data_IF_350887537587
#
_entry.id   IF_350887537587
#
_cell.length_a   1.000
_cell.length_b   1.000
_cell.length_c   1.000
_cell.angle_alpha   90.00
_cell.angle_beta   90.00
_cell.angle_gamma   90.00
#
_symmetry.space_group_name_H-M   'P 1'
#
loop_
_entity.id
_entity.type
_entity.pdbx_description
1 polymer ?
#
# COMPACT_ATOMS: atom_id res chain seq x y z
N UNK A 1 26.28 55.79 0.87
CA UNK A 1 26.42 54.56 0.31
C UNK A 1 25.52 53.67 -1.64
N UNK A 2 27.26 53.10 -1.86
CA UNK A 2 27.85 53.24 -2.80
C UNK A 2 26.88 52.00 -4.14
N UNK A 3 26.91 52.20 -5.26
CA UNK A 3 26.61 51.43 -6.51
C UNK A 3 27.23 50.32 -6.42
N UNK A 4 28.77 50.23 -6.51
CA UNK A 4 28.86 49.29 -6.31
C UNK A 4 29.08 47.90 -5.25
N UNK A 5 28.45 48.27 -4.06
CA UNK A 5 27.87 47.62 -2.76
C UNK A 5 26.77 46.77 -3.45
N UNK A 6 25.83 47.67 -3.66
CA UNK A 6 24.44 46.98 -4.23
C UNK A 6 24.43 46.35 -5.44
N UNK A 7 25.28 46.04 -6.42
CA UNK A 7 26.01 45.04 -7.48
C UNK A 7 26.47 44.16 -6.38
N UNK A 8 27.03 43.86 -5.72
CA UNK A 8 28.20 42.73 -5.55
C UNK A 8 26.84 42.07 -4.77
N UNK A 9 25.95 42.46 -3.62
CA UNK A 9 24.83 42.03 -2.98
C UNK A 9 24.18 41.46 -3.83
N UNK A 10 23.74 41.82 -5.32
CA UNK A 10 22.92 41.46 -6.37
C UNK A 10 23.38 40.44 -6.86
N UNK A 11 24.21 40.23 -7.00
CA UNK A 11 25.04 38.63 -7.55
C UNK A 11 25.25 37.83 -6.44
N UNK A 12 25.42 38.04 -4.89
CA UNK A 12 25.77 37.16 -4.23
C UNK A 12 24.10 36.93 -3.46
N UNK A 13 23.30 36.93 -3.48
CA UNK A 13 21.54 36.70 -3.45
C UNK A 13 21.25 35.61 -4.64
N UNK A 14 21.59 36.52 -5.77
CA UNK A 14 21.39 35.66 -7.22
C UNK A 14 22.10 33.93 -7.37
N UNK A 15 23.45 34.34 -6.51
CA UNK A 15 24.23 33.01 -6.47
C UNK A 15 23.53 32.06 -5.61
N UNK A 16 23.28 32.31 -4.55
CA UNK A 16 22.92 31.88 -2.86
C UNK A 16 21.34 31.09 -4.09
N UNK A 17 20.12 32.20 -4.24
CA UNK A 17 19.25 31.42 -4.74
C UNK A 17 19.31 30.62 -5.72
N UNK A 18 20.29 30.77 -7.03
CA UNK A 18 20.11 29.67 -8.06
C UNK A 18 21.07 28.04 -7.18
N UNK A 19 21.87 28.44 -5.90
CA UNK A 19 22.29 27.25 -5.09
C UNK A 19 21.37 26.21 -4.34
N UNK A 20 20.40 27.14 -3.79
CA UNK A 20 19.27 26.51 -2.46
C UNK A 20 18.32 26.21 -3.97
N UNK A 21 17.94 26.66 -5.12
CA UNK A 21 17.08 26.00 -6.06
C UNK A 21 17.59 24.67 -6.41
N UNK A 22 18.57 23.94 -5.88
CA UNK A 22 19.31 22.90 -6.74
C UNK A 22 19.35 21.95 -5.58
N UNK A 23 19.46 22.18 -4.24
CA UNK A 23 19.71 21.68 -3.05
C UNK A 23 18.51 20.91 -2.66
N UNK A 24 18.03 19.46 -2.65
CA UNK A 24 16.98 19.08 -2.59
C UNK A 24 17.72 17.78 -0.85
N UNK A 25 16.89 19.06 0.01
CA UNK A 25 17.70 17.82 1.55
C UNK A 25 17.72 16.68 1.15
N UNK A 26 18.47 15.98 1.74
CA UNK A 26 18.58 14.37 1.67
C UNK A 26 17.68 13.41 2.31
N UNK A 27 16.73 14.11 3.35
CA UNK A 27 15.54 13.97 4.08
C UNK A 27 14.81 14.08 2.44
N UNK A 28 14.40 14.70 1.90
CA UNK A 28 13.36 15.01 0.69
C UNK A 28 13.84 14.09 -0.29
N UNK A 29 15.21 13.61 -0.23
CA UNK A 29 15.61 12.69 -1.66
C UNK A 29 15.12 10.95 -0.89
N UNK A 30 15.28 10.63 0.27
CA UNK A 30 15.40 9.43 1.17
C UNK A 30 13.85 9.00 1.34
N UNK A 31 13.00 9.93 1.52
CA UNK A 31 11.51 10.24 1.58
C UNK A 31 10.65 9.57 0.18
N UNK A 32 11.49 10.43 -1.11
CA UNK A 32 11.01 10.20 -2.36
C UNK A 32 11.67 8.51 -2.82
N UNK A 33 12.73 8.21 -2.04
CA UNK A 33 13.09 6.77 -2.49
C UNK A 33 12.40 5.86 -2.18
N UNK A 34 11.64 6.06 -0.77
CA UNK A 34 11.01 5.31 0.06
C UNK A 34 9.20 4.82 -0.62
N UNK A 35 8.96 6.05 -0.89
CA UNK A 35 7.65 6.15 -1.86
C UNK A 35 7.86 5.40 -3.06
N UNK A 36 9.29 5.54 -3.81
CA UNK A 36 9.25 4.56 -5.23
C UNK A 36 9.54 2.86 -4.70
N UNK A 37 10.37 3.36 -3.62
CA UNK A 37 9.84 1.65 -3.17
C UNK A 37 8.54 0.66 -2.78
N UNK A 38 7.99 1.76 -2.06
CA UNK A 38 6.69 1.02 -1.83
C UNK A 38 5.66 0.67 -3.25
N UNK A 39 6.24 2.03 -3.84
CA UNK A 39 5.12 1.80 -5.09
C UNK A 39 5.70 0.92 -6.07
N UNK A 40 6.56 0.26 -6.32
CA UNK A 40 7.19 -0.58 -7.38
C UNK A 40 6.65 -2.61 -5.99
N UNK A 41 6.87 -1.94 -5.22
CA UNK A 41 6.44 -3.13 -4.38
C UNK A 41 4.82 -3.64 -4.27
N UNK A 42 3.90 -2.31 -4.41
CA UNK A 42 2.18 -3.02 -4.54
C UNK A 42 2.13 -3.19 -6.01
N UNK A 43 2.66 -2.65 -6.44
CA UNK A 43 2.55 -3.02 -8.49
C UNK A 43 3.15 -4.63 -8.51
N UNK A 44 4.19 -5.41 -8.07
CA UNK A 44 4.41 -6.89 -8.11
C UNK A 44 3.73 -7.60 -7.34
N UNK A 45 2.89 -6.68 -6.04
CA UNK A 45 2.16 -7.65 -5.68
C UNK A 45 0.68 -7.86 -6.17
N UNK A 46 0.16 -6.47 -6.97
CA UNK A 46 -0.92 -6.65 -7.48
C UNK A 46 -0.82 -7.77 -8.60
N UNK A 47 0.39 -7.34 -9.54
CA UNK A 47 0.68 -8.58 -10.88
C UNK A 47 0.43 -9.60 -10.47
N UNK A 48 0.95 -9.89 -9.00
CA UNK A 48 0.57 -11.54 -8.91
C UNK A 48 -0.66 -12.31 -8.64
N UNK A 49 -1.02 -11.23 -7.81
CA UNK A 49 -2.16 -11.39 -6.77
C UNK A 49 -3.35 -11.51 -8.15
N UNK A 50 -3.29 -11.03 -9.24
CA UNK A 50 -4.51 -10.56 -10.25
C UNK A 50 -4.39 -11.67 -11.04
N UNK A 51 -2.92 -12.30 -11.45
CA UNK A 51 -2.77 -13.47 -12.08
C UNK A 51 -4.03 -14.60 -11.23
N UNK A 52 -4.11 -14.40 -10.12
CA UNK A 52 -4.70 -15.54 -9.77
C UNK A 52 -6.23 -15.13 -9.31
N UNK A 53 -6.36 -14.43 -9.74
CA UNK A 53 -7.94 -13.67 -10.04
C UNK A 53 -8.81 -12.84 -8.88
N UNK A 54 -7.37 -12.23 -7.94
CA UNK A 54 -7.91 -10.91 -7.02
C UNK A 54 -8.33 -10.00 -8.07
N UNK A 55 -9.43 -8.97 -7.67
CA UNK A 55 -9.56 -7.94 -7.77
C UNK A 55 -9.19 -6.83 -7.25
N UNK A 56 -8.23 -5.72 -7.75
CA UNK A 56 -8.49 -4.27 -6.75
C UNK A 56 -9.29 -3.89 -6.79
N UNK A 57 -9.93 -3.14 -5.53
CA UNK A 57 -10.91 -2.38 -5.03
C UNK A 57 -10.59 -0.70 -5.77
N UNK A 58 -10.44 -0.41 -7.08
CA UNK A 58 -10.25 0.87 -7.03
C UNK A 58 -11.32 2.24 -6.08
N UNK A 59 -12.83 1.94 -5.85
CA UNK A 59 -13.56 2.21 -5.03
C UNK A 59 -13.27 2.43 -3.38
N UNK A 60 -12.79 1.48 -2.66
CA UNK A 60 -12.49 1.19 -1.59
C UNK A 60 -10.69 1.39 -1.32
N UNK A 61 -10.06 1.64 -1.95
CA UNK A 61 -8.77 1.99 -2.38
C UNK A 61 -8.19 3.30 -2.33
N UNK A 62 -7.67 3.98 -1.32
CA UNK A 62 -7.00 5.32 -1.30
C UNK A 62 -5.32 5.48 -1.39
N UNK A 63 -4.58 6.89 -1.04
CA UNK A 63 -3.76 6.40 -0.72
C UNK A 63 -2.97 6.40 0.73
N UNK A 64 -4.01 5.68 1.62
CA UNK A 64 -3.68 5.15 3.09
C UNK A 64 -3.97 3.11 2.93
N UNK A 65 -4.65 3.11 1.83
CA UNK A 65 -5.06 1.76 1.78
C UNK A 65 -4.71 1.09 0.12
N UNK A 66 -4.45 -0.25 0.05
CA UNK A 66 -4.53 -0.89 -1.03
C UNK A 66 -5.57 -2.51 -1.27
N UNK A 67 -6.84 -2.21 -1.68
CA UNK A 67 -7.54 -3.61 -1.18
C UNK A 67 -7.96 -4.37 -2.30
N UNK A 68 -8.10 -5.45 -2.14
CA UNK A 68 -8.74 -6.46 -3.16
C UNK A 68 -9.46 -7.01 -2.59
N UNK A 69 -10.29 -7.92 -3.70
CA UNK A 69 -11.21 -8.95 -3.11
C UNK A 69 -10.98 -10.20 -3.80
N UNK A 70 -11.29 -11.59 -3.17
CA UNK A 70 -11.73 -12.75 -4.75
C UNK A 70 -12.69 -13.20 -4.59
N UNK A 71 -13.50 -12.83 -5.44
CA UNK A 71 -14.79 -12.73 -6.55
C UNK A 71 -15.43 -14.14 -6.33
N UNK A 72 -14.79 -15.30 -6.36
CA UNK A 72 -15.14 -16.70 -6.46
C UNK A 72 -15.43 -17.50 -4.72
N UNK A 73 -14.69 -16.67 -3.37
CA UNK A 73 -15.19 -16.61 -2.30
C UNK A 73 -16.46 -15.92 -2.13
N UNK A 74 -17.50 -15.03 -2.96
CA UNK A 74 -18.24 -14.41 -2.24
C UNK A 74 -19.61 -14.83 -1.57
N UNK A 75 -20.33 -14.61 -0.13
CA UNK A 75 -21.23 -15.53 0.06
C UNK A 75 -22.52 -14.42 0.21
N UNK A 76 -23.29 -14.57 0.53
CA UNK A 76 -24.44 -14.01 1.55
C UNK A 76 -23.68 -13.83 2.84
N UNK A 77 -24.09 -13.02 3.46
CA UNK A 77 -23.68 -12.62 4.60
C UNK A 77 -24.62 -11.33 5.00
N UNK A 78 -25.09 -11.17 7.00
CA UNK A 78 -25.85 -10.14 7.32
C UNK A 78 -25.33 -9.00 6.42
N UNK A 79 -26.19 -7.86 6.05
CA UNK A 79 -25.96 -6.32 5.80
C UNK A 79 -26.05 -5.40 7.22
N UNK A 80 -25.43 -5.80 8.11
CA UNK A 80 -25.01 -5.31 9.43
C UNK A 80 -23.50 -4.79 9.80
N UNK A 81 -22.71 -4.91 8.52
CA UNK A 81 -21.56 -4.31 8.19
C UNK A 81 -20.78 -5.21 9.27
N UNK A 82 -21.22 -5.99 10.17
CA UNK A 82 -20.08 -6.94 11.04
C UNK A 82 -19.28 -7.94 10.66
N UNK A 83 -19.26 -8.35 9.14
CA UNK A 83 -18.99 -9.66 8.33
C UNK A 83 -18.52 -8.86 6.70
N UNK A 84 -17.21 -9.33 6.29
CA UNK A 84 -17.15 -9.14 5.07
C UNK A 84 -17.97 -10.36 3.81
N UNK A 85 -18.66 -9.88 2.85
CA UNK A 85 -19.32 -10.65 1.72
C UNK A 85 -18.57 -11.46 1.08
N UNK A 86 -17.18 -11.20 0.89
CA UNK A 86 -15.86 -12.04 0.22
C UNK A 86 -14.87 -11.69 0.83
N UNK A 87 -13.62 -12.52 0.59
CA UNK A 87 -12.10 -12.57 1.05
C UNK A 87 -11.82 -11.76 0.64
N UNK A 88 -11.21 -10.77 1.23
CA UNK A 88 -10.58 -9.52 1.31
C UNK A 88 -9.20 -9.33 1.74
N UNK A 89 -7.73 -8.49 0.82
CA UNK A 89 -6.86 -8.85 1.42
C UNK A 89 -6.54 -6.87 1.47
N UNK A 90 -5.62 -6.22 2.52
CA UNK A 90 -5.42 -4.75 2.26
C UNK A 90 -4.11 -4.89 2.72
N UNK A 91 -3.59 -4.00 2.18
CA UNK A 91 -1.81 -3.76 2.61
C UNK A 91 -1.81 -1.97 2.57
N UNK A 92 -1.21 -1.47 3.70
CA UNK A 92 -1.37 0.23 3.67
C UNK A 92 0.01 0.25 3.71
N UNK A 93 0.61 1.87 3.62
CA UNK A 93 2.14 2.14 3.26
C UNK A 93 2.58 2.22 4.51
N UNK A 94 2.00 2.56 5.46
CA UNK A 94 3.23 2.90 7.21
C UNK A 94 3.64 1.00 7.35
N UNK A 95 2.63 -0.09 7.27
CA UNK A 95 2.82 -1.08 7.36
C UNK A 95 3.01 -2.08 6.27
N UNK A 96 3.91 -2.00 4.96
CA UNK A 96 3.70 -2.26 3.71
C UNK A 96 4.29 -4.02 3.43
N UNK A 97 5.17 -4.05 4.76
CA UNK A 97 5.60 -5.78 4.65
C UNK A 97 4.26 -6.33 5.43
N UNK A 98 3.40 -6.26 6.10
CA UNK A 98 2.58 -6.75 6.46
C UNK A 98 0.94 -6.83 5.35
N UNK A 99 0.47 -8.17 5.36
CA UNK A 99 -0.60 -8.09 4.53
C UNK A 99 -2.03 -8.91 5.36
N UNK A 100 -3.12 -7.96 5.47
CA UNK A 100 -3.94 -7.85 6.08
C UNK A 100 -4.98 -9.05 5.15
N UNK A 101 -5.70 -9.73 5.70
CA UNK A 101 -6.72 -10.61 5.17
C UNK A 101 -8.09 -10.63 5.88
N UNK A 102 -9.00 -10.46 5.67
CA UNK A 102 -10.24 -10.61 6.51
C UNK A 102 -11.76 -12.07 5.20
N UNK A 103 -11.34 -12.80 6.46
CA UNK A 103 -11.89 -13.98 5.39
C UNK A 103 -13.76 -13.90 5.46
N UNK A 104 -13.81 -14.41 4.30
CA UNK A 104 -16.02 -14.23 3.87
C UNK A 104 -16.34 -14.84 5.28
N UNK A 105 -17.54 -14.26 5.59
CA UNK A 105 -18.63 -13.84 6.89
C UNK A 105 -17.85 -13.60 7.88
N UNK A 106 -16.26 -13.36 8.29
CA UNK A 106 -16.11 -13.04 9.43
C UNK A 106 -15.58 -11.72 9.49
N UNK A 107 -15.01 -11.31 10.77
CA UNK A 107 -14.50 -9.71 10.91
C UNK A 107 -13.17 -9.93 11.19
N UNK A 108 -12.55 -11.21 11.51
CA UNK A 108 -11.15 -11.44 12.60
C UNK A 108 -10.28 -10.90 11.16
N UNK A 109 -9.03 -10.04 11.63
CA UNK A 109 -7.81 -10.00 10.61
C UNK A 109 -6.67 -10.67 11.46
N UNK A 110 -6.25 -11.41 9.96
CA UNK A 110 -5.44 -12.70 10.17
C UNK A 110 -4.20 -11.61 9.55
N UNK A 111 -2.93 -11.56 9.73
CA UNK A 111 -1.53 -10.67 9.66
C UNK A 111 -0.87 -11.89 8.85
N UNK A 112 -0.45 -11.21 7.77
CA UNK A 112 1.06 -12.00 7.20
C UNK A 112 2.20 -11.31 6.58
N UNK A 113 3.58 -12.06 6.60
CA UNK A 113 4.61 -11.53 5.61
C UNK A 113 4.22 -11.56 4.45
N UNK A 114 4.61 -10.76 3.47
CA UNK A 114 4.52 -10.94 2.00
C UNK A 114 4.78 -12.18 1.31
N UNK A 115 5.86 -12.87 1.98
CA UNK A 115 6.07 -14.19 1.43
C UNK A 115 5.02 -15.37 1.84
N UNK A 116 5.06 -15.08 3.51
CA UNK A 116 3.73 -16.04 4.27
C UNK A 116 2.61 -16.49 3.57
N UNK A 117 2.11 -15.06 2.92
CA UNK A 117 1.04 -14.97 2.27
C UNK A 117 0.58 -16.12 1.26
N UNK A 118 2.11 -15.44 0.22
CA UNK A 118 2.32 -16.16 -0.86
C UNK A 118 2.37 -17.85 -1.03
N UNK A 119 2.49 -18.59 0.11
CA UNK A 119 2.82 -19.55 0.65
C UNK A 119 1.21 -20.44 1.55
N UNK A 120 0.65 -19.69 1.69
CA UNK A 120 -0.76 -19.79 2.40
C UNK A 120 -1.64 -19.40 1.17
N UNK A 121 -1.56 -18.88 0.03
CA UNK A 121 -2.51 -18.20 -0.62
C UNK A 121 -4.02 -19.20 -0.78
N UNK A 122 -2.98 -20.34 -1.33
CA UNK A 122 -3.76 -21.32 -1.86
C UNK A 122 -5.37 -21.79 -1.01
N UNK A 123 -4.89 -21.85 0.17
CA UNK A 123 -5.39 -22.07 1.41
C UNK A 123 -6.43 -21.25 1.50
N UNK A 124 -6.08 -19.87 1.75
CA UNK A 124 -6.97 -18.73 1.83
C UNK A 124 -8.26 -18.59 0.58
N UNK A 125 -7.52 -18.99 -0.42
CA UNK A 125 -8.08 -19.00 -1.86
C UNK A 125 -8.96 -20.09 -1.99
N UNK A 126 -8.99 -20.81 -1.30
CA UNK A 126 -9.86 -22.06 -1.13
C UNK A 126 -10.87 -22.34 0.10
N UNK A 127 -10.98 -21.04 0.81
CA UNK A 127 -11.70 -21.23 2.08
C UNK A 127 -13.43 -20.32 1.75
N UNK A 128 -14.44 -21.67 1.94
CA UNK A 128 -15.40 -20.61 2.28
C UNK A 128 -16.31 -21.15 3.06
N UNK A 129 -17.53 -19.85 3.06
CA UNK A 129 -18.11 -19.83 4.47
C UNK A 129 -19.23 -20.71 5.22
N UNK A 130 -19.08 -21.39 5.96
CA UNK A 130 -19.23 -22.26 6.69
C UNK A 130 -18.48 -23.69 6.55
N UNK A 131 -17.40 -23.56 6.01
CA UNK A 131 -16.08 -24.33 6.19
C UNK A 131 -15.69 -23.76 7.73
N UNK A 132 -14.25 -24.84 8.16
CA UNK A 132 -13.61 -24.42 9.73
C UNK A 132 -12.16 -23.37 8.75
N UNK A 133 -12.34 -22.66 9.66
CA UNK A 133 -11.37 -21.49 8.85
C UNK A 133 -9.49 -22.24 9.29
N UNK A 134 -9.01 -22.09 8.39
CA UNK A 134 -7.33 -22.54 8.06
C UNK A 134 -6.60 -22.19 8.97
N UNK A 135 -5.54 -22.94 9.36
CA UNK A 135 -4.83 -22.56 10.98
C UNK A 135 -3.51 -22.20 10.33
N UNK A 136 -2.97 -21.25 10.56
CA UNK A 136 -1.87 -20.21 9.68
C UNK A 136 -0.78 -20.73 11.35
N UNK A 137 0.71 -21.13 11.17
CA UNK A 137 0.96 -21.55 12.46
C UNK A 137 3.04 -21.42 12.22
#
# INVERSE_FOLDING_TARGET
>A
MSRRTQAKKARRKKRQATQNARWIPDTVLDAMSHDIELAALLERFDERITERGWVFDEELSDDESALWYYIPSTAEVPDDGDVVPVTTIVMTPDDADVVHVVFVGTSDDYQFGLDELFEHLDAIEGYRIGNLLPQFG
#
